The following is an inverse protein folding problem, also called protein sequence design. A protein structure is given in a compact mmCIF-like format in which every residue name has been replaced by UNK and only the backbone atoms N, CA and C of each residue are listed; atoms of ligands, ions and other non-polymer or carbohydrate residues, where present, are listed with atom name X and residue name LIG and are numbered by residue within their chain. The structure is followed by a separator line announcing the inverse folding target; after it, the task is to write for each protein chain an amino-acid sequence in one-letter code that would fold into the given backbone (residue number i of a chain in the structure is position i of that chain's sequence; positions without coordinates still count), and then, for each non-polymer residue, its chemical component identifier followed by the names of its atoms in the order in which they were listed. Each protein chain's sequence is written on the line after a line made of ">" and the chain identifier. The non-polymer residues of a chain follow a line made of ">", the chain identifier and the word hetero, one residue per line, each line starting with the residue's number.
data_IF_485317335355
#
_entry.id   IF_485317335355
#
_cell.length_a   1.000
_cell.length_b   1.000
_cell.length_c   1.000
_cell.angle_alpha   90.00
_cell.angle_beta   90.00
_cell.angle_gamma   90.00
#
_symmetry.space_group_name_H-M   'P 1'
#
loop_
_entity.id
_entity.type
_entity.pdbx_description
1 polymer ?
#
# COMPACT_ATOMS: atom_id res chain seq x y z
N UNK A 1 1.54 24.66 -21.27
CA UNK A 1 2.11 24.77 -19.91
C UNK A 1 1.07 23.88 -19.10
N UNK A 2 0.36 24.53 -18.90
CA UNK A 2 -0.92 23.42 -17.77
C UNK A 2 -1.29 22.36 -18.41
N UNK A 3 -1.79 22.25 -19.69
CA UNK A 3 -2.10 20.84 -20.85
C UNK A 3 -0.96 19.69 -20.39
N UNK A 4 0.43 20.14 -20.86
CA UNK A 4 1.42 19.54 -20.99
C UNK A 4 1.76 18.66 -19.78
N UNK A 5 1.84 19.88 -18.64
CA UNK A 5 2.08 19.61 -17.01
C UNK A 5 1.06 18.73 -16.58
N UNK A 6 -0.43 18.60 -16.73
CA UNK A 6 -1.24 17.46 -16.75
C UNK A 6 -1.52 15.91 -16.91
N UNK A 7 -0.45 15.84 -18.26
CA UNK A 7 -0.57 14.94 -19.18
C UNK A 7 0.78 14.04 -18.65
N UNK A 8 1.85 15.07 -18.18
CA UNK A 8 2.74 14.18 -17.42
C UNK A 8 2.58 13.75 -15.92
N UNK A 9 2.01 14.61 -15.39
CA UNK A 9 1.38 14.13 -13.85
C UNK A 9 0.30 12.72 -14.25
N UNK A 10 -0.49 12.36 -14.94
CA UNK A 10 -1.47 11.45 -15.17
C UNK A 10 -0.49 10.19 -15.44
N UNK A 11 0.45 10.74 -16.77
CA UNK A 11 1.19 9.44 -17.36
C UNK A 11 2.14 8.89 -16.30
N UNK A 12 2.75 9.57 -15.15
CA UNK A 12 3.33 9.54 -13.87
C UNK A 12 2.63 8.74 -13.57
N UNK A 13 1.72 8.89 -13.32
CA UNK A 13 0.79 8.02 -12.27
C UNK A 13 0.15 6.50 -13.12
N UNK A 14 -0.16 6.48 -14.28
CA UNK A 14 -0.26 5.18 -15.12
C UNK A 14 0.94 4.49 -15.40
N UNK A 15 2.06 5.16 -15.72
CA UNK A 15 3.36 4.50 -15.79
C UNK A 15 4.00 2.99 -14.64
N UNK A 16 3.75 4.28 -13.38
CA UNK A 16 3.58 3.48 -11.58
C UNK A 16 2.51 2.42 -11.81
N UNK A 17 1.53 2.68 -12.32
CA UNK A 17 0.63 1.41 -11.55
C UNK A 17 0.70 0.17 -12.88
N UNK A 18 1.08 0.46 -14.11
CA UNK A 18 1.16 -0.49 -15.18
C UNK A 18 2.39 -0.97 -14.87
N UNK A 19 3.49 -0.32 -13.93
CA UNK A 19 4.96 -1.10 -14.41
C UNK A 19 4.38 -1.95 -12.54
N UNK A 20 3.88 -1.37 -11.34
CA UNK A 20 3.38 -2.04 -10.46
C UNK A 20 2.89 -3.61 -11.12
N UNK A 21 1.59 -3.46 -11.93
CA UNK A 21 0.92 -4.78 -12.15
C UNK A 21 1.17 -5.72 -13.29
N UNK A 22 1.70 -4.84 -14.20
CA UNK A 22 2.53 -6.20 -15.37
C UNK A 22 3.80 -6.41 -15.25
N UNK A 23 4.94 -5.50 -14.29
CA UNK A 23 6.62 -6.61 -13.94
C UNK A 23 6.61 -6.56 -12.85
N UNK A 24 6.18 -6.41 -11.62
CA UNK A 24 6.66 -6.49 -10.40
C UNK A 24 5.35 -7.22 -9.48
N UNK A 25 4.15 -6.99 -9.75
CA UNK A 25 3.38 -8.19 -9.06
C UNK A 25 3.56 -9.59 -9.53
N UNK A 26 3.41 -9.44 -10.60
CA UNK A 26 3.67 -10.85 -10.90
C UNK A 26 4.61 -12.07 -10.87
N UNK A 27 5.85 -11.41 -10.05
CA UNK A 27 6.73 -12.01 -9.00
C UNK A 27 6.23 -12.57 -8.14
N UNK A 28 5.15 -12.58 -7.77
CA UNK A 28 4.45 -13.24 -6.42
C UNK A 28 3.70 -14.10 -7.02
N UNK A 29 3.19 -14.60 -8.38
CA UNK A 29 2.17 -15.24 -8.71
C UNK A 29 2.24 -16.85 -8.61
N UNK A 30 3.56 -17.35 -8.55
CA UNK A 30 3.79 -18.64 -8.53
C UNK A 30 4.46 -19.48 -6.86
N UNK A 31 4.05 -18.63 -5.38
CA UNK A 31 4.73 -18.61 -4.46
C UNK A 31 4.36 -20.02 -4.08
N UNK A 32 3.41 -20.87 -4.23
CA UNK A 32 2.95 -21.95 -3.73
C UNK A 32 3.93 -23.20 -4.82
N UNK A 33 4.22 -22.71 -5.67
CA UNK A 33 5.56 -23.60 -6.70
C UNK A 33 6.80 -23.49 -6.04
N UNK A 34 7.13 -22.48 -5.83
CA UNK A 34 8.70 -21.95 -5.22
C UNK A 34 8.71 -22.38 -3.75
N UNK A 35 7.01 -22.53 -3.06
CA UNK A 35 7.15 -22.96 -1.79
C UNK A 35 7.55 -24.98 -1.64
N UNK A 36 7.14 -25.51 -2.67
CA UNK A 36 7.32 -26.61 -3.12
C UNK A 36 9.01 -26.73 -3.44
N UNK A 37 9.28 -26.41 -4.21
CA UNK A 37 10.35 -26.04 -4.84
C UNK A 37 11.61 -25.90 -3.27
N UNK A 38 11.18 -25.34 -2.43
CA UNK A 38 11.85 -25.11 -1.06
C UNK A 38 12.58 -26.29 -0.57
N UNK A 39 11.23 -26.47 -0.75
CA UNK A 39 11.03 -28.11 0.98
C UNK A 39 11.36 -29.17 -0.28
N UNK A 40 11.39 -29.46 -1.57
CA UNK A 40 11.95 -30.57 -2.42
C UNK A 40 13.73 -30.30 -1.77
N UNK A 41 14.34 -29.38 -2.39
CA UNK A 41 15.58 -28.56 -1.92
C UNK A 41 16.15 -29.16 -0.68
N UNK A 42 15.50 -28.92 0.73
CA UNK A 42 15.59 -29.06 1.57
C UNK A 42 15.61 -30.49 2.17
N UNK A 43 14.50 -30.84 1.29
CA UNK A 43 14.52 -32.48 1.49
C UNK A 43 16.38 -33.27 0.77
N UNK A 44 16.37 -33.09 -0.29
CA UNK A 44 17.38 -33.15 -0.76
C UNK A 44 18.68 -32.89 -0.03
N UNK A 45 19.04 -32.02 0.52
CA UNK A 45 20.12 -31.42 1.76
C UNK A 45 20.34 -32.69 3.12
N UNK A 46 18.63 -32.77 3.06
CA UNK A 46 18.60 -33.24 4.04
C UNK A 46 19.20 -35.23 3.65
N UNK A 47 18.50 -35.68 3.34
CA UNK A 47 18.83 -36.95 2.54
C UNK A 47 20.12 -37.30 2.74
N UNK A 48 21.29 -36.31 1.88
CA UNK A 48 22.63 -36.20 1.75
C UNK A 48 23.13 -36.55 3.18
N UNK A 49 22.23 -36.19 4.54
CA UNK A 49 23.26 -36.75 5.70
C UNK A 49 22.58 -37.93 6.89
N UNK A 50 21.36 -38.16 5.82
CA UNK A 50 21.00 -39.24 6.09
C UNK A 50 21.36 -41.08 6.08
N UNK A 51 21.61 -41.13 7.32
CA UNK A 51 22.63 -42.55 7.18
C UNK A 51 21.56 -44.31 7.10
N UNK A 52 20.44 -44.19 7.00
CA UNK A 52 19.65 -44.87 6.07
C UNK A 52 18.66 -45.45 7.32
N UNK A 53 19.16 -45.76 8.44
CA UNK A 53 18.51 -46.54 9.51
C UNK A 53 17.85 -45.62 10.18
N UNK A 54 17.69 -44.45 10.46
CA UNK A 54 16.58 -43.35 11.21
C UNK A 54 15.32 -43.78 10.56
N UNK A 55 14.21 -42.91 11.68
CA UNK A 55 13.23 -42.34 11.32
C UNK A 55 12.93 -41.51 10.06
N UNK A 56 13.15 -41.80 9.00
CA UNK A 56 12.62 -40.37 8.18
C UNK A 56 11.93 -39.25 8.18
N UNK A 57 10.94 -39.56 9.40
CA UNK A 57 9.35 -38.55 9.40
C UNK A 57 10.36 -37.75 10.05
N UNK A 58 11.16 -36.85 10.48
CA UNK A 58 11.84 -35.45 10.99
C UNK A 58 12.46 -34.69 10.00
N UNK A 59 13.07 -35.80 8.88
CA UNK A 59 13.46 -35.03 7.61
C UNK A 59 12.09 -34.43 6.93
N UNK A 60 10.92 -35.16 6.72
CA UNK A 60 9.93 -34.82 6.06
C UNK A 60 9.44 -33.61 6.59
N UNK A 61 9.28 -33.58 7.63
CA UNK A 61 8.83 -32.33 8.67
C UNK A 61 9.45 -31.54 8.26
N UNK A 62 10.64 -31.13 8.77
CA UNK A 62 11.53 -29.80 8.35
C UNK A 62 11.57 -29.36 7.09
N UNK A 63 11.26 -30.11 6.30
CA UNK A 63 11.08 -29.92 4.52
C UNK A 63 9.83 -29.52 4.32
N UNK A 64 9.05 -29.80 5.15
CA UNK A 64 7.67 -28.92 4.88
C UNK A 64 7.45 -27.96 5.57
N UNK A 65 8.27 -27.76 6.64
CA UNK A 65 8.17 -26.54 7.10
C UNK A 65 8.78 -25.36 6.67
N UNK A 66 9.82 -26.18 6.26
CA UNK A 66 10.86 -24.68 5.11
C UNK A 66 9.72 -24.66 4.02
N UNK A 67 8.96 -25.63 3.43
CA UNK A 67 8.36 -24.83 2.36
C UNK A 67 6.93 -23.64 2.87
N UNK A 68 6.33 -23.95 3.52
CA UNK A 68 5.77 -23.32 4.83
C UNK A 68 6.24 -22.39 4.71
N UNK A 69 7.56 -21.76 5.34
CA UNK A 69 7.90 -20.42 5.98
C UNK A 69 8.37 -19.59 4.73
N UNK A 70 8.72 -20.78 3.44
CA UNK A 70 8.76 -19.69 2.45
C UNK A 70 7.70 -18.99 2.15
N UNK A 71 6.61 -19.82 1.67
CA UNK A 71 4.86 -19.50 1.48
C UNK A 71 4.76 -17.99 2.41
N UNK A 72 4.87 -18.42 3.15
CA UNK A 72 4.42 -16.72 4.30
C UNK A 72 5.16 -16.03 4.04
N UNK A 73 6.57 -15.98 4.31
CA UNK A 73 7.42 -15.24 3.95
C UNK A 73 7.39 -14.00 2.87
N UNK A 74 6.56 -14.67 1.22
CA UNK A 74 7.19 -14.00 0.59
C UNK A 74 5.52 -13.73 0.27
N UNK A 75 4.22 -14.11 0.68
CA UNK A 75 3.01 -13.22 1.00
C UNK A 75 3.12 -12.71 1.70
N UNK A 76 4.28 -12.06 2.77
CA UNK A 76 3.97 -11.00 3.51
C UNK A 76 4.90 -9.85 2.56
N UNK A 77 5.92 -10.31 1.82
CA UNK A 77 6.66 -9.88 1.09
C UNK A 77 6.03 -9.43 -0.12
N UNK A 78 5.07 -9.75 -0.57
CA UNK A 78 3.89 -9.30 -1.43
C UNK A 78 2.78 -8.28 -0.82
N UNK A 79 2.47 -8.24 0.17
CA UNK A 79 2.12 -7.26 1.14
C UNK A 79 1.93 -6.21 1.19
N UNK A 80 3.67 -5.94 1.81
CA UNK A 80 4.55 -4.91 2.51
C UNK A 80 4.73 -4.47 0.86
N UNK A 81 5.21 -5.15 -0.62
CA UNK A 81 5.28 -4.28 -1.76
C UNK A 81 3.87 -3.49 -1.98
N UNK A 82 3.10 -4.30 -1.84
CA UNK A 82 1.97 -3.20 -2.40
C UNK A 82 1.68 -2.06 -1.31
N UNK A 83 1.50 -1.98 -0.01
CA UNK A 83 1.30 -0.79 0.80
C UNK A 83 2.89 -0.36 1.03
N UNK A 84 3.73 -0.77 0.40
CA UNK A 84 4.39 0.35 -0.08
C UNK A 84 4.40 1.30 -1.36
N UNK A 85 3.62 0.38 -1.93
CA UNK A 85 3.56 1.09 -3.27
C UNK A 85 2.69 2.47 -2.99
N UNK A 86 1.69 2.33 -1.71
CA UNK A 86 0.82 3.27 -1.98
C UNK A 86 1.43 4.64 -0.91
N UNK A 87 2.50 4.20 -0.72
CA UNK A 87 3.84 5.42 -0.16
C UNK A 87 4.53 6.18 -1.40
N UNK A 88 4.68 5.04 -2.14
CA UNK A 88 5.20 5.84 -3.74
C UNK A 88 3.75 6.75 -4.53
N UNK A 89 2.82 6.25 -4.98
CA UNK A 89 1.81 7.00 -5.06
C UNK A 89 1.28 8.47 -4.32
N UNK A 90 1.48 8.09 -2.97
CA UNK A 90 1.50 9.26 -2.66
C UNK A 90 2.41 10.38 -2.22
N UNK A 91 4.04 9.72 -2.83
CA UNK A 91 4.88 11.00 -3.10
C UNK A 91 5.05 11.50 -4.26
N UNK A 92 4.57 10.37 -5.20
CA UNK A 92 4.34 11.60 -6.69
C UNK A 92 3.59 12.54 -6.39
N UNK A 93 2.52 12.14 -5.89
CA UNK A 93 1.15 13.04 -5.14
C UNK A 93 2.33 14.26 -5.11
N UNK A 94 2.89 14.71 -3.87
CA UNK A 94 3.50 15.57 -2.90
C UNK A 94 4.85 16.10 -3.83
N UNK A 95 5.38 15.15 -4.95
CA UNK A 95 6.12 15.75 -5.69
C UNK A 95 5.33 16.52 -6.85
N UNK A 96 4.25 16.38 -7.24
CA UNK A 96 3.34 17.07 -8.31
C UNK A 96 3.28 18.56 -7.87
N UNK A 97 2.52 18.25 -6.47
CA UNK A 97 2.14 19.79 -5.43
C UNK A 97 3.56 20.30 -5.47
N UNK A 98 4.73 20.01 -5.61
CA UNK A 98 5.83 20.98 -5.06
C UNK A 98 6.12 21.62 -6.29
N UNK A 99 5.80 21.25 -7.72
CA UNK A 99 5.81 21.50 -8.91
C UNK A 99 4.92 22.60 -9.15
N UNK A 100 3.60 22.57 -8.61
CA UNK A 100 2.77 23.80 -9.18
C UNK A 100 2.16 24.53 -8.35
N UNK A 101 2.80 24.33 -6.82
CA UNK A 101 2.46 25.07 -5.59
C UNK A 101 3.71 25.58 -5.04
N UNK A 102 3.89 26.91 -4.95
CA UNK A 102 5.10 27.46 -4.90
C UNK A 102 5.19 27.50 -3.16
N UNK A 103 4.43 27.09 -2.61
CA UNK A 103 4.67 27.18 -1.17
C UNK A 103 4.97 25.70 -0.35
N UNK A 104 5.90 25.31 0.55
CA UNK A 104 5.62 23.80 0.67
C UNK A 104 4.52 23.51 2.43
N UNK A 105 4.35 24.73 3.06
CA UNK A 105 3.04 24.58 3.84
C UNK A 105 1.88 23.75 3.45
N UNK A 106 1.02 22.60 3.49
CA UNK A 106 -0.38 22.17 3.24
C UNK A 106 -1.04 23.23 3.48
N UNK A 107 -1.29 24.01 4.51
CA UNK A 107 -2.50 24.79 5.06
C UNK A 107 -2.55 25.50 3.69
N UNK A 108 -1.75 26.17 3.11
CA UNK A 108 -1.46 26.98 1.95
C UNK A 108 -2.20 26.52 0.69
N UNK A 109 -0.94 25.13 0.62
CA UNK A 109 -2.24 24.47 -0.75
C UNK A 109 -3.68 24.55 -0.38
N UNK A 110 -4.10 24.06 0.62
CA UNK A 110 -5.65 23.47 1.12
C UNK A 110 -6.58 25.14 0.89
N UNK A 111 -5.89 26.11 1.18
CA UNK A 111 -6.27 27.47 1.03
C UNK A 111 -6.78 27.87 -0.51
N UNK A 112 -5.38 27.88 -1.11
CA UNK A 112 -5.15 27.72 -2.58
C UNK A 112 -6.15 26.95 -3.70
N UNK A 113 -6.25 25.42 -3.49
CA UNK A 113 -7.18 24.50 -4.11
C UNK A 113 -8.74 24.92 -3.65
N UNK A 114 -9.35 25.11 -2.78
CA UNK A 114 -10.80 25.99 -2.30
C UNK A 114 -10.95 27.15 -3.04
N UNK A 115 -9.52 28.43 -2.95
CA UNK A 115 -10.33 29.54 -3.93
C UNK A 115 -10.06 28.93 -5.31
N UNK A 116 -10.02 27.87 -6.07
CA UNK A 116 -10.48 27.51 -7.00
C UNK A 116 -11.43 26.74 -7.44
N UNK A 117 -12.69 26.62 -6.09
CA UNK A 117 -13.98 26.32 -5.73
C UNK A 117 -14.03 24.52 -6.07
N UNK A 118 -12.74 24.18 -5.54
CA UNK A 118 -12.58 22.87 -5.36
C UNK A 118 -12.72 22.37 -3.91
N UNK A 119 -13.17 21.02 -4.14
CA UNK A 119 -14.06 20.97 -2.55
C UNK A 119 -12.77 20.21 -1.70
N UNK A 120 -12.41 20.46 -0.51
CA UNK A 120 -11.36 19.74 0.30
C UNK A 120 -11.85 19.05 1.21
N UNK A 121 -13.19 18.62 1.42
CA UNK A 121 -13.48 17.74 2.72
C UNK A 121 -14.20 16.59 1.48
N UNK A 122 -14.59 15.63 2.86
CA UNK A 122 -15.28 14.48 2.47
C UNK A 122 -16.40 14.72 1.56
N UNK A 123 -17.53 13.84 0.52
CA UNK A 123 -16.05 13.31 -0.54
C UNK A 123 -15.69 14.09 -1.69
N UNK A 124 -14.42 14.29 -1.87
CA UNK A 124 -13.75 14.73 -2.34
C UNK A 124 -12.47 14.32 -3.07
N UNK A 125 -12.32 13.90 -4.61
CA UNK A 125 -10.63 13.56 -4.83
C UNK A 125 -9.60 13.91 -3.67
N UNK A 126 -9.55 15.26 -3.55
CA UNK A 126 -8.58 15.83 -2.54
C UNK A 126 -8.28 15.13 -1.09
N UNK A 127 -9.73 15.29 -0.90
CA UNK A 127 -9.91 14.02 0.30
C UNK A 127 -9.20 12.98 0.40
N UNK A 128 -9.94 11.70 -0.86
CA UNK A 128 -9.23 10.86 -0.76
C UNK A 128 -7.75 10.74 -0.96
N UNK A 129 -7.06 11.95 -1.13
CA UNK A 129 -5.51 11.34 -1.51
C UNK A 129 -4.91 12.33 0.34
N UNK A 130 -5.36 13.30 0.30
CA UNK A 130 -4.35 14.23 1.12
C UNK A 130 -5.18 13.47 3.23
N UNK A 131 -6.38 12.70 2.79
CA UNK A 131 -6.64 12.39 4.24
C UNK A 131 -6.52 10.91 4.69
N UNK A 132 -6.94 10.27 3.60
CA UNK A 132 -7.23 8.35 3.24
C UNK A 132 -6.14 8.20 3.29
N UNK A 133 -5.43 8.83 1.70
CA UNK A 133 -4.15 7.66 1.28
C UNK A 133 -3.04 8.49 1.86
N UNK A 134 -2.88 9.59 2.35
CA UNK A 134 -1.79 10.13 3.22
C UNK A 134 -1.97 9.17 4.71
N UNK A 135 -2.84 9.07 5.66
CA UNK A 135 -2.96 8.26 6.79
C UNK A 135 -2.44 7.10 6.37
N UNK A 136 -2.88 6.15 5.41
CA UNK A 136 -2.40 4.80 5.03
C UNK A 136 -1.08 4.94 4.82
N UNK A 137 -0.36 5.82 4.22
CA UNK A 137 1.14 6.10 3.93
C UNK A 137 1.87 6.20 5.54
N UNK A 138 1.09 7.11 6.26
CA UNK A 138 1.69 7.02 7.48
C UNK A 138 2.24 6.15 8.53
N UNK A 139 0.69 5.47 8.54
CA UNK A 139 0.77 3.97 9.25
C UNK A 139 1.74 2.65 8.26
N UNK A 140 2.32 2.86 7.07
CA UNK A 140 3.27 1.94 6.15
C UNK A 140 4.23 2.22 6.76
N UNK A 141 4.84 3.79 6.77
CA UNK A 141 6.19 4.27 7.21
C UNK A 141 6.21 4.15 8.74
N UNK A 142 5.46 4.63 9.81
CA UNK A 142 5.81 4.83 11.24
C UNK A 142 5.15 3.98 11.98
N UNK A 143 4.16 3.40 11.50
CA UNK A 143 3.36 2.19 12.35
C UNK A 143 2.32 2.69 13.18
N UNK A 144 1.74 2.62 14.27
CA UNK A 144 0.52 3.41 14.60
C UNK A 144 1.00 4.20 15.62
N UNK A 145 -0.28 4.78 15.33
CA UNK A 145 -0.25 6.45 16.15
C UNK A 145 -0.93 7.04 15.49
N UNK A 146 -0.79 8.41 15.60
CA UNK A 146 -2.39 9.19 15.41
C UNK A 146 -3.36 9.27 13.77
N UNK A 147 -2.17 8.57 12.59
CA UNK A 147 -2.40 8.47 11.26
C UNK A 147 -3.68 7.40 11.62
N UNK A 148 -3.49 6.24 12.49
CA UNK A 148 -3.87 5.17 12.50
C UNK A 148 -5.52 5.28 13.20
N UNK A 149 -5.60 6.28 14.31
CA UNK A 149 -7.01 6.60 14.81
C UNK A 149 -7.91 7.59 13.92
N UNK A 150 -7.17 8.42 13.46
CA UNK A 150 -7.81 8.60 12.17
C UNK A 150 -8.87 8.14 10.95
N UNK A 151 -7.97 7.31 10.62
CA UNK A 151 -8.39 6.27 9.66
C UNK A 151 -8.84 5.32 10.11
N UNK A 152 -9.07 5.09 11.35
CA UNK A 152 -10.39 4.42 12.38
C UNK A 152 -11.72 4.91 12.20
N UNK A 153 -11.69 6.25 12.02
CA UNK A 153 -12.76 7.03 11.63
C UNK A 153 -13.43 7.18 10.36
N UNK A 154 -12.70 7.11 9.87
CA UNK A 154 -12.60 8.16 8.04
C UNK A 154 -12.34 6.97 7.43
N UNK A 155 -12.13 5.32 7.66
CA UNK A 155 -12.34 4.16 6.94
C UNK A 155 -11.97 3.20 7.79
N UNK A 156 -12.96 3.04 8.48
CA UNK A 156 -12.58 2.08 9.39
C UNK A 156 -12.92 0.55 8.82
N UNK A 157 -13.41 0.53 7.53
CA UNK A 157 -13.10 -0.84 6.66
C UNK A 157 -12.14 -0.86 6.53
N UNK A 158 -10.86 -0.29 6.63
CA UNK A 158 -9.48 -1.07 6.61
C UNK A 158 -8.95 -1.13 7.43
N UNK A 159 -9.78 -1.46 8.22
CA UNK A 159 -8.79 -1.54 10.04
C UNK A 159 -9.05 -3.51 10.44
N UNK A 160 -8.54 -4.13 10.56
CA UNK A 160 -8.69 -5.52 10.85
C UNK A 160 -8.71 -5.14 12.83
N UNK A 161 -9.86 -5.51 13.19
CA UNK A 161 -9.55 -5.41 14.98
C UNK A 161 -9.58 -6.52 15.40
N UNK A 162 -8.65 -7.28 16.71
CA UNK A 162 -8.18 -8.64 16.60
C UNK A 162 -8.63 -8.48 18.41
N UNK A 163 -9.24 -9.44 18.58
CA UNK A 163 -9.26 -9.72 20.48
C UNK A 163 -7.77 -10.66 20.70
N UNK A 164 -7.09 -10.09 21.19
CA UNK A 164 -6.26 -10.97 22.13
C UNK A 164 -6.98 -11.54 23.20
N UNK A 165 -7.20 -12.42 23.55
CA UNK A 165 -7.52 -12.98 24.67
C UNK A 165 -6.65 -13.41 25.12
N UNK A 166 -6.39 -12.67 26.98
CA UNK A 166 -5.32 -13.11 27.55
C UNK A 166 -5.56 -14.38 28.92
N UNK A 167 -4.86 -15.24 29.07
CA UNK A 167 -4.81 -15.99 29.75
C UNK A 167 -5.06 -15.48 31.23
N UNK A 168 -5.51 -15.57 32.38
CA UNK A 168 -5.54 -15.37 33.54
C UNK A 168 -6.36 -14.42 34.03
N UNK A 169 -5.79 -13.04 34.69
CA UNK A 169 -6.59 -11.85 35.62
C UNK A 169 -6.41 -10.96 34.04
N UNK A 170 -5.76 -10.98 33.44
CA UNK A 170 -5.02 -10.05 32.33
C UNK A 170 -7.12 -9.70 31.27
N UNK A 171 -7.35 -8.31 31.15
CA UNK A 171 -7.73 -7.69 30.55
C UNK A 171 -7.45 -8.30 29.22
N UNK A 172 -8.54 -8.54 28.24
CA UNK A 172 -8.27 -8.94 26.95
C UNK A 172 -8.13 -7.64 26.10
N UNK A 173 -7.16 -7.40 25.39
CA UNK A 173 -6.82 -6.57 24.55
C UNK A 173 -7.28 -6.43 23.19
N UNK A 174 -7.80 -5.42 22.49
CA UNK A 174 -7.99 -5.11 21.04
C UNK A 174 -6.76 -4.68 20.54
N UNK A 175 -6.31 -5.38 19.54
CA UNK A 175 -5.28 -4.72 18.68
C UNK A 175 -5.84 -4.29 17.21
N UNK A 176 -5.79 -3.15 16.23
CA UNK A 176 -6.27 -2.60 15.58
C UNK A 176 -4.86 -2.35 14.52
N UNK A 177 -4.78 -3.06 13.68
CA UNK A 177 -3.52 -3.49 12.14
C UNK A 177 -4.77 -3.00 10.90
N UNK A 178 -4.02 -1.87 10.05
CA UNK A 178 -4.57 -2.09 8.92
C UNK A 178 -3.97 -3.26 8.27
N UNK A 179 -5.56 -3.19 7.34
CA UNK A 179 -5.13 -3.93 6.12
C UNK A 179 -4.59 -4.18 5.34
N UNK A 180 -3.91 -5.39 4.41
CA UNK A 180 -3.41 -5.27 3.22
C UNK A 180 -4.00 -4.62 2.27
N UNK A 181 -3.03 -3.59 1.46
CA UNK A 181 -3.83 -2.61 0.73
C UNK A 181 -4.34 -3.77 -0.45
N UNK A 182 -5.06 -4.07 -1.60
CA UNK A 182 -4.86 -4.86 -2.64
C UNK A 182 -4.84 -3.48 -3.91
N UNK A 183 -4.26 -4.55 -4.86
CA UNK A 183 -4.04 -3.99 -6.08
C UNK A 183 -5.53 -2.84 -6.68
N UNK A 184 -6.40 -3.35 -6.34
CA UNK A 184 -7.97 -2.71 -6.67
C UNK A 184 -7.78 -1.28 -6.11
N UNK A 185 -7.97 -1.34 -4.56
CA UNK A 185 -7.50 0.06 -3.78
C UNK A 185 -6.60 0.76 -4.14
N UNK A 186 -5.36 0.08 -4.76
CA UNK A 186 -4.16 1.00 -5.29
C UNK A 186 -5.16 1.46 -6.15
N UNK A 187 -5.46 1.37 -7.01
CA UNK A 187 -5.79 1.62 -8.65
C UNK A 187 -7.20 2.47 -8.69
N UNK A 188 -7.68 2.38 -7.34
CA UNK A 188 -8.43 3.02 -6.75
C UNK A 188 -7.98 4.52 -5.98
N UNK A 189 -7.00 4.71 -5.24
CA UNK A 189 -6.35 5.95 -5.08
C UNK A 189 -5.54 6.33 -6.16
N UNK A 190 -5.04 6.23 -7.48
CA UNK A 190 -4.52 6.47 -8.30
C UNK A 190 -5.46 6.89 -9.72
N UNK A 191 -6.90 6.47 -9.17
CA UNK A 191 -8.29 7.17 -10.22
C UNK A 191 -8.37 8.24 -9.32
N UNK A 192 -8.43 8.52 -7.97
CA UNK A 192 -8.73 9.36 -7.29
C UNK A 192 -7.74 10.71 -7.42
N UNK A 193 -6.30 10.45 -7.55
CA UNK A 193 -5.65 11.21 -8.13
C UNK A 193 -5.62 12.40 -9.34
N UNK A 194 -5.30 11.00 -10.09
CA UNK A 194 -5.38 11.72 -11.95
C UNK A 194 -7.31 12.93 -12.02
N UNK A 195 -7.91 12.27 -11.04
CA UNK A 195 -9.15 13.31 -11.33
C UNK A 195 -9.15 14.29 -10.78
N UNK A 196 -8.56 14.39 -9.55
CA UNK A 196 -7.88 15.59 -8.74
C UNK A 196 -7.38 16.48 -10.01
N UNK A 197 -6.34 16.07 -10.58
CA UNK A 197 -5.44 16.80 -11.29
C UNK A 197 -6.33 17.20 -12.31
N UNK A 198 -7.12 16.28 -12.99
CA UNK A 198 -7.82 17.23 -14.05
C UNK A 198 -8.61 17.97 -13.58
N UNK A 199 -9.25 18.19 -12.91
CA UNK A 199 -10.30 19.30 -11.91
C UNK A 199 -9.34 20.29 -11.60
N UNK A 200 -8.35 20.37 -10.96
CA UNK A 200 -7.34 21.17 -10.81
C UNK A 200 -6.89 22.25 -11.71
N UNK A 201 -6.53 21.56 -13.17
CA UNK A 201 -5.90 22.14 -14.16
C UNK A 201 -7.41 22.74 -15.04
N UNK A 202 -8.49 21.92 -14.95
CA UNK A 202 -9.64 22.60 -15.38
C UNK A 202 -10.11 24.02 -14.68
N UNK A 203 -9.83 23.83 -13.12
CA UNK A 203 -9.86 25.43 -12.96
C UNK A 203 -9.20 26.46 -12.77
N UNK A 204 -7.86 25.83 -13.13
CA UNK A 204 -6.95 26.84 -13.16
C UNK A 204 -6.88 27.63 -14.64
N UNK A 205 -7.63 26.78 -15.85
CA UNK A 205 -8.03 27.42 -17.04
C UNK A 205 -8.75 28.67 -17.05
N UNK A 206 -9.83 27.91 -16.48
CA UNK A 206 -11.28 28.51 -16.07
C UNK A 206 -10.81 30.07 -15.51
N UNK A 207 -10.08 30.20 -14.51
CA UNK A 207 -9.64 31.55 -13.94
C UNK A 207 -8.87 32.33 -14.69
N UNK A 208 -7.97 31.35 -16.13
CA UNK A 208 -7.16 32.73 -16.61
C UNK A 208 -7.87 33.12 -17.69
N UNK A 209 -9.18 32.81 -17.92
CA UNK A 209 -10.28 32.76 -19.12
C UNK A 209 -10.81 33.86 -18.83
N UNK A 210 -10.98 34.27 -17.28
CA UNK A 210 -11.56 35.69 -17.08
C UNK A 210 -11.21 36.92 -16.39
#
# INVERSE_FOLDING_TARGET
>A
MYEADKNEMILGIDNLITTIETRLLPSFDNLEVEAQAAADKRLEELAETYGGAEDPSPYYEEAYDTGGEYYVTYTEMKNDFLNMTTVWLYHLFEQDCNKIFSDTKWGIRKEKIASLSISTITPSNFYKINEELQHICDINKHGDGRAKEKLLVIRPDLIDSKIEKHFGDNPDTTTHTLKNISLKQLKEYAEYMKSFWIELYEALQLKKSM
#
